data_IF_080479085800
#
_entry.id   IF_080479085800
#
_cell.length_a   1.000
_cell.length_b   1.000
_cell.length_c   1.000
_cell.angle_alpha   90.00
_cell.angle_beta   90.00
_cell.angle_gamma   90.00
#
_symmetry.space_group_name_H-M   'P 1'
#
loop_
_entity.id
_entity.type
_entity.pdbx_description
1 polymer ?
#
# COMPACT_ATOMS: atom_id res chain seq x y z
N UNK A 1 0.56 12.63 11.27
CA UNK A 1 -0.08 11.83 10.45
C UNK A 1 -1.76 12.12 10.59
N UNK A 2 -1.96 12.28 8.94
CA UNK A 2 -3.62 12.74 9.10
C UNK A 2 -4.18 11.08 8.34
N UNK A 3 -5.43 10.63 9.35
CA UNK A 3 -5.80 9.90 8.68
C UNK A 3 -6.48 10.23 7.06
N UNK A 4 -6.60 9.31 6.26
CA UNK A 4 -7.18 9.32 4.83
C UNK A 4 -8.36 8.70 5.00
N UNK A 5 -8.59 7.96 5.17
CA UNK A 5 -10.31 7.13 5.53
C UNK A 5 -10.09 5.91 4.06
N UNK A 6 -11.20 5.78 3.44
CA UNK A 6 -11.44 4.94 2.36
C UNK A 6 -10.28 5.48 0.96
N UNK A 7 -9.16 5.19 1.29
CA UNK A 7 -8.21 5.94 0.04
C UNK A 7 -8.54 4.82 -1.24
N UNK A 8 -9.32 3.56 -0.91
CA UNK A 8 -8.71 2.58 -2.22
C UNK A 8 -10.45 3.64 -2.72
N UNK A 9 -11.71 3.60 -2.25
CA UNK A 9 -12.83 4.50 -2.37
C UNK A 9 -12.82 5.65 -3.80
N UNK A 10 -11.99 6.37 -2.85
CA UNK A 10 -11.66 7.61 -3.43
C UNK A 10 -10.57 7.46 -4.59
N UNK A 11 -9.73 7.00 -4.45
CA UNK A 11 -8.97 6.27 -5.88
C UNK A 11 -9.36 6.16 -6.72
N UNK A 12 -10.54 4.88 -6.20
CA UNK A 12 -11.19 4.15 -7.86
C UNK A 12 -12.46 5.56 -8.42
N UNK A 13 -12.95 6.24 -7.53
CA UNK A 13 -14.20 7.51 -8.11
C UNK A 13 -12.56 8.55 -8.73
N UNK A 14 -11.77 8.88 -8.26
CA UNK A 14 -10.79 9.89 -8.96
C UNK A 14 -10.48 9.75 -10.15
N UNK A 15 -9.98 8.13 -10.53
CA UNK A 15 -9.52 7.55 -11.03
C UNK A 15 -11.00 7.37 -12.34
N UNK A 16 -11.99 7.05 -12.02
CA UNK A 16 -12.83 6.76 -12.92
C UNK A 16 -13.45 8.20 -13.44
N UNK A 17 -13.07 9.66 -12.86
CA UNK A 17 -13.31 10.88 -13.57
C UNK A 17 -12.60 11.88 -14.35
N UNK A 18 -10.44 10.85 -14.24
CA UNK A 18 -9.61 11.53 -14.71
C UNK A 18 -9.09 10.43 -15.62
N UNK A 19 -8.85 10.69 -16.70
CA UNK A 19 -7.71 9.58 -17.51
C UNK A 19 -5.99 10.25 -17.23
N UNK A 20 -6.15 11.53 -16.95
CA UNK A 20 -5.05 12.03 -16.61
C UNK A 20 -4.11 10.97 -15.33
N UNK A 21 -5.49 10.99 -14.28
CA UNK A 21 -4.91 10.35 -13.20
C UNK A 21 -4.94 8.68 -13.14
N UNK A 22 -5.89 8.01 -14.02
CA UNK A 22 -5.04 6.40 -14.66
C UNK A 22 -4.17 6.74 -15.50
N UNK A 23 -3.54 7.73 -16.27
CA UNK A 23 -2.02 7.13 -16.21
C UNK A 23 -1.19 7.10 -15.57
N UNK A 24 -1.22 7.89 -14.32
CA UNK A 24 0.06 8.04 -13.20
C UNK A 24 -0.23 7.08 -12.50
N UNK A 25 -1.94 6.58 -12.06
CA UNK A 25 -1.43 5.00 -11.55
C UNK A 25 -1.08 4.22 -12.43
N UNK A 26 -0.72 3.93 -13.72
CA UNK A 26 -0.12 2.81 -14.29
C UNK A 26 1.10 3.23 -13.75
N UNK A 27 1.94 4.16 -14.30
CA UNK A 27 3.09 4.52 -13.77
C UNK A 27 3.26 4.24 -12.23
N UNK A 28 2.59 4.70 -11.15
CA UNK A 28 2.58 4.47 -9.87
C UNK A 28 3.13 2.74 -10.08
N UNK A 29 2.00 1.57 -10.29
CA UNK A 29 1.84 0.15 -10.20
C UNK A 29 3.11 -0.04 -11.12
N UNK A 30 3.86 0.45 -11.67
CA UNK A 30 4.85 -0.03 -12.29
C UNK A 30 6.20 -0.14 -11.55
N UNK A 31 6.28 0.93 -10.38
CA UNK A 31 6.93 1.14 -9.43
C UNK A 31 6.63 0.27 -8.38
N UNK A 32 5.73 -0.35 -8.15
CA UNK A 32 5.57 -1.21 -6.79
C UNK A 32 5.86 -2.32 -6.79
N UNK A 33 6.81 -2.93 -5.80
CA UNK A 33 7.62 -4.18 -5.97
C UNK A 33 6.66 -4.96 -4.71
N UNK A 34 6.47 -6.28 -5.16
CA UNK A 34 5.60 -7.31 -4.14
C UNK A 34 6.89 -7.80 -2.93
N UNK A 35 6.07 -7.95 -1.90
CA UNK A 35 7.67 -8.34 -0.60
C UNK A 35 6.20 -9.56 -0.34
N UNK A 36 7.04 -10.59 -0.29
CA UNK A 36 6.11 -12.17 0.24
C UNK A 36 6.64 -11.73 1.39
N UNK A 37 6.25 -11.35 2.60
CA UNK A 37 6.41 -11.57 4.05
C UNK A 37 6.37 -12.78 4.57
N UNK A 38 6.23 -14.16 4.13
CA UNK A 38 6.30 -15.48 4.31
C UNK A 38 7.65 -15.67 4.35
N UNK A 39 7.86 -15.19 3.21
CA UNK A 39 9.48 -16.40 2.74
C UNK A 39 10.48 -15.34 3.12
N UNK A 40 10.21 -14.04 3.65
CA UNK A 40 11.10 -12.51 4.33
C UNK A 40 12.15 -13.36 5.82
N UNK A 41 12.95 -13.75 5.24
CA UNK A 41 13.43 -14.30 6.50
C UNK A 41 13.33 -14.06 7.83
N UNK A 42 13.43 -12.45 8.11
CA UNK A 42 13.90 -11.74 9.29
C UNK A 42 12.09 -10.90 9.98
N UNK A 43 11.07 -11.37 8.72
CA UNK A 43 9.88 -11.11 9.07
C UNK A 43 9.39 -11.54 10.66
N UNK A 44 9.20 -12.63 10.76
CA UNK A 44 9.10 -13.71 11.80
C UNK A 44 9.12 -12.88 13.04
N UNK A 45 11.10 -12.76 13.52
CA UNK A 45 11.19 -12.11 14.06
C UNK A 45 11.21 -10.71 14.67
N UNK A 46 11.26 -9.97 13.52
CA UNK A 46 10.63 -8.35 14.05
C UNK A 46 8.96 -8.32 14.42
N UNK A 47 7.81 -9.58 14.00
CA UNK A 47 6.68 -9.46 13.89
C UNK A 47 6.65 -10.14 15.99
N UNK A 48 7.43 -10.51 16.28
CA UNK A 48 7.16 -11.21 17.63
C UNK A 48 7.44 -10.40 18.36
N UNK A 49 9.05 -9.30 18.24
CA UNK A 49 9.72 -8.29 18.97
C UNK A 49 8.01 -7.25 19.34
N UNK A 50 7.32 -7.05 18.06
CA UNK A 50 6.36 -5.87 17.92
C UNK A 50 5.12 -6.45 18.82
N UNK A 51 4.90 -7.86 19.55
CA UNK A 51 3.60 -8.23 19.99
C UNK A 51 3.44 -7.98 21.17
N UNK A 52 4.66 -6.78 21.91
CA UNK A 52 4.94 -6.64 23.11
C UNK A 52 4.16 -5.36 23.41
N UNK A 53 2.92 -5.11 23.63
CA UNK A 53 2.19 -3.88 24.22
C UNK A 53 3.19 -3.59 24.88
N UNK A 54 3.13 -1.68 24.82
CA UNK A 54 3.97 -0.33 25.31
C UNK A 54 3.59 -0.77 26.77
#
# INVERSE_FOLDING_TARGET
MKPVGNAAGEGAKISLLSKEKRIEENIINKKIDYIELAAEKNFNEEFVKSLRFP
#
